data_IF_265617859954
#
_entry.id   IF_265617859954
#
_cell.length_a   1.000
_cell.length_b   1.000
_cell.length_c   1.000
_cell.angle_alpha   90.00
_cell.angle_beta   90.00
_cell.angle_gamma   90.00
#
_symmetry.space_group_name_H-M   'P 1'
#
loop_
_entity.id
_entity.type
_entity.pdbx_description
1 polymer ?
#
# COMPACT_ATOMS: atom_id res chain seq x y z
N UNK A 1 2.22 -6.22 11.13
CA UNK A 1 2.46 -6.79 9.83
C UNK A 1 3.53 -5.92 8.93
N UNK A 2 4.79 -5.95 8.35
CA UNK A 2 5.37 -5.32 7.78
C UNK A 2 5.30 -5.14 6.46
N UNK A 3 5.19 -4.09 5.53
CA UNK A 3 5.18 -4.27 4.37
C UNK A 3 6.83 -3.95 3.67
N UNK A 4 7.00 -5.60 3.04
CA UNK A 4 8.05 -5.81 2.43
C UNK A 4 8.60 -5.31 0.93
N UNK A 5 7.10 -5.62 0.36
CA UNK A 5 7.05 -5.19 -1.15
C UNK A 5 5.82 -5.10 -1.74
N UNK A 6 6.13 -4.44 -2.65
CA UNK A 6 4.55 -4.00 -3.35
C UNK A 6 3.93 -5.05 -3.63
N UNK A 7 4.65 -6.34 -4.25
CA UNK A 7 3.60 -7.40 -4.67
C UNK A 7 2.91 -7.86 -3.47
N UNK A 8 3.68 -8.23 -2.24
CA UNK A 8 2.99 -8.40 -1.09
C UNK A 8 1.84 -7.84 -1.15
N UNK A 9 1.91 -6.80 -0.75
CA UNK A 9 0.94 -5.46 -0.56
C UNK A 9 -0.37 -5.99 -1.61
N UNK A 10 -0.04 -5.26 -2.74
CA UNK A 10 -1.34 -5.93 -3.65
C UNK A 10 -1.70 -7.13 -3.82
N UNK A 11 -1.03 -8.02 -3.60
CA UNK A 11 -1.45 -9.86 -3.25
C UNK A 11 -3.06 -9.67 -2.08
N UNK A 12 -1.74 -9.02 -0.99
CA UNK A 12 -3.01 -8.97 0.26
C UNK A 12 -4.07 -8.31 0.52
N UNK A 13 -4.67 -7.00 -0.77
CA UNK A 13 -5.53 -6.26 -1.48
C UNK A 13 -6.27 -7.19 -1.82
N UNK A 14 -5.89 -8.29 -2.77
CA UNK A 14 -6.03 -9.11 -3.92
C UNK A 14 -6.82 -9.99 -2.43
N UNK A 15 -5.93 -10.54 -2.31
CA UNK A 15 -7.04 -11.51 -1.33
C UNK A 15 -7.95 -11.10 -0.29
N UNK A 16 -7.81 -9.61 -0.03
CA UNK A 16 -9.18 -9.26 0.96
C UNK A 16 -10.49 -9.13 -0.05
N UNK A 17 -10.17 -9.53 -1.30
CA UNK A 17 -11.46 -9.32 -1.98
C UNK A 17 -12.37 -7.86 -1.91
N UNK A 18 -11.60 -7.10 -1.87
CA UNK A 18 -12.40 -5.68 -1.68
C UNK A 18 -12.27 -5.15 -3.23
N UNK A 19 -12.21 -5.84 -3.92
CA UNK A 19 -12.17 -4.67 -5.63
C UNK A 19 -13.47 -4.58 -5.68
N UNK A 20 -14.87 -4.72 -5.25
CA UNK A 20 -15.80 -4.10 -5.62
C UNK A 20 -16.23 -2.90 -4.28
N UNK A 21 -15.77 -2.94 -3.80
CA UNK A 21 -15.53 -1.84 -2.83
C UNK A 21 -15.11 -0.68 -2.20
N UNK A 22 -13.84 -1.28 -2.43
CA UNK A 22 -12.17 -0.13 -2.56
C UNK A 22 -11.74 -0.14 -3.23
N UNK A 23 -11.49 0.34 -4.18
CA UNK A 23 -10.22 0.58 -5.11
C UNK A 23 -8.62 0.64 -4.50
N UNK A 24 -7.81 -0.54 -5.23
CA UNK A 24 -6.46 0.18 -4.64
C UNK A 24 -5.76 1.28 -4.19
N UNK A 25 -6.31 2.13 -5.28
CA UNK A 25 -5.55 3.56 -4.76
C UNK A 25 -5.93 4.10 -3.18
N UNK A 26 -7.82 3.75 -2.75
CA UNK A 26 -8.12 4.19 -2.06
C UNK A 26 -7.52 3.67 -0.90
N UNK A 27 -7.34 1.79 -1.00
CA UNK A 27 -6.99 1.06 0.06
C UNK A 27 -5.44 1.68 0.80
N UNK A 28 -4.84 1.95 -0.51
CA UNK A 28 -3.19 2.52 -0.26
C UNK A 28 -3.19 3.85 0.29
N UNK A 29 -3.98 4.94 0.14
CA UNK A 29 -3.94 6.11 0.92
C UNK A 29 -5.00 5.98 2.58
N UNK A 30 -5.57 4.55 3.01
CA UNK A 30 -5.62 4.80 3.80
C UNK A 30 -4.75 3.85 4.51
N UNK A 31 -3.94 3.12 4.33
CA UNK A 31 -2.69 2.69 4.78
C UNK A 31 -1.86 3.68 5.05
N UNK A 32 -1.55 4.58 4.21
CA UNK A 32 -0.48 5.74 4.17
C UNK A 32 -1.13 6.54 5.06
N UNK A 33 -2.44 7.02 5.36
CA UNK A 33 -2.62 7.67 6.66
C UNK A 33 -2.37 6.86 8.17
N UNK A 34 -3.21 5.78 8.10
CA UNK A 34 -2.41 5.16 9.20
C UNK A 34 -0.93 4.98 9.97
N UNK A 35 -0.43 4.35 8.93
CA UNK A 35 1.53 4.88 8.71
C UNK A 35 2.03 6.11 9.24
N UNK A 36 1.70 7.24 8.99
CA UNK A 36 1.93 8.57 9.16
C UNK A 36 1.58 8.99 10.53
N UNK A 37 0.13 8.18 11.15
CA UNK A 37 -0.30 8.63 12.40
C UNK A 37 0.46 7.45 13.24
N UNK A 38 1.02 6.26 12.85
CA UNK A 38 1.77 5.48 13.57
C UNK A 38 3.31 6.27 14.20
N UNK A 39 3.68 7.17 12.91
CA UNK A 39 5.28 7.62 12.71
C UNK A 39 4.96 8.46 13.93
N UNK A 40 4.01 9.16 14.11
CA UNK A 40 3.65 10.54 14.84
C UNK A 40 3.97 9.94 16.06
N UNK A 41 3.31 8.88 16.77
CA UNK A 41 3.54 7.91 18.03
C UNK A 41 5.04 7.40 18.62
N UNK A 42 5.66 8.50 19.69
CA UNK A 42 7.38 7.93 19.96
C UNK A 42 7.44 6.85 20.21
N UNK A 43 6.64 5.94 20.56
CA UNK A 43 6.87 4.57 21.10
C UNK A 43 6.62 3.22 19.75
N UNK A 44 7.05 3.74 18.48
CA UNK A 44 7.35 2.89 17.46
C UNK A 44 8.57 3.39 17.26
N UNK A 45 9.23 1.79 16.73
CA UNK A 45 10.08 2.08 15.63
C UNK A 45 10.09 2.49 13.97
N UNK A 46 10.62 3.34 14.10
CA UNK A 46 10.38 4.86 12.95
C UNK A 46 10.87 4.40 11.61
N UNK A 47 11.72 3.10 11.46
CA UNK A 47 12.57 2.58 10.06
C UNK A 47 11.46 1.55 9.51
N UNK A 48 10.70 0.88 10.26
CA UNK A 48 9.78 0.12 8.96
C UNK A 48 8.71 0.60 8.81
N UNK A 49 7.98 2.08 9.42
CA UNK A 49 6.98 2.60 8.75
C UNK A 49 7.63 3.26 7.65
N UNK A 50 8.74 3.69 7.74
CA UNK A 50 8.80 4.70 6.80
C UNK A 50 8.96 4.04 5.46
N UNK A 51 9.46 2.67 5.97
CA UNK A 51 9.98 1.83 4.46
C UNK A 51 8.59 1.17 4.37
N UNK A 52 7.32 1.06 4.79
CA UNK A 52 6.03 1.02 4.49
C UNK A 52 5.29 2.28 3.55
N UNK A 53 5.91 3.31 3.91
CA UNK A 53 5.34 4.94 3.78
C UNK A 53 6.09 4.71 2.27
N UNK A 54 7.56 4.59 2.01
CA UNK A 54 8.06 3.94 0.72
C UNK A 54 7.56 3.30 -0.64
N UNK A 55 7.07 1.89 -0.48
CA UNK A 55 6.63 1.55 -0.63
C UNK A 55 5.30 1.94 -1.14
N UNK A 56 4.51 2.11 -0.32
CA UNK A 56 2.94 3.07 -0.81
C UNK A 56 3.03 4.16 -1.41
N UNK A 57 4.05 5.19 -1.34
CA UNK A 57 4.43 6.12 -2.53
C UNK A 57 5.01 5.84 -3.65
N UNK A 58 5.60 4.89 -3.89
CA UNK A 58 6.21 4.14 -5.32
C UNK A 58 4.80 3.67 -5.61
N UNK A 59 3.76 2.12 -4.87
CA UNK A 59 2.88 2.31 -5.62
C UNK A 59 1.93 2.82 -6.20
N UNK A 60 2.00 4.24 -5.41
CA UNK A 60 0.69 5.34 -5.73
C UNK A 60 1.17 5.96 -6.92
N UNK A 61 2.68 6.24 -7.16
CA UNK A 61 3.18 6.78 -8.47
C UNK A 61 3.02 5.97 -9.59
N UNK A 62 3.09 4.19 -9.04
CA UNK A 62 2.34 3.43 -10.58
C UNK A 62 1.51 3.52 -10.75
N UNK A 63 0.36 3.03 -9.59
CA UNK A 63 -1.11 3.48 -10.06
C UNK A 63 -1.40 4.81 -11.37
N UNK A 64 -0.84 6.09 -10.74
CA UNK A 64 -1.00 7.06 -11.35
C UNK A 64 -0.24 7.19 -12.53
N UNK A 65 0.39 6.95 -12.96
CA UNK A 65 1.05 6.71 -13.93
C UNK A 65 0.70 5.63 -15.02
N UNK A 66 0.32 4.30 -14.78
CA UNK A 66 -0.29 3.55 -15.38
C UNK A 66 -1.87 2.58 -15.27
N UNK A 67 -2.00 3.20 -14.33
CA UNK A 67 -3.35 2.94 -13.68
C UNK A 67 -3.95 1.54 -13.08
N UNK A 68 -4.42 1.98 -12.06
CA UNK A 68 -4.59 1.11 -11.25
C UNK A 68 -5.30 -0.67 -11.74
N UNK A 69 -6.15 -0.39 -12.71
CA UNK A 69 -6.07 -2.37 -13.71
C UNK A 69 -4.92 -2.85 -14.10
N UNK A 70 -3.99 -1.65 -14.69
CA UNK A 70 -2.76 -2.57 -14.82
C UNK A 70 -1.51 -2.83 -14.30
N UNK A 71 -1.73 -1.90 -13.02
CA UNK A 71 -0.85 -2.54 -11.31
C UNK A 71 -1.56 -3.84 -11.02
N UNK A 72 -2.86 -4.15 -11.02
CA UNK A 72 -3.59 -4.84 -10.39
C UNK A 72 -3.31 -6.49 -11.36
N UNK A 73 -3.21 -6.15 -12.68
CA UNK A 73 -2.89 -7.17 -13.05
C UNK A 73 -1.15 -8.12 -13.37
N UNK A 74 -0.32 -6.53 -13.30
CA UNK A 74 1.17 -6.72 -13.20
C UNK A 74 1.58 -7.51 -11.82
N UNK A 75 0.87 -7.01 -10.46
CA UNK A 75 0.97 -8.03 -9.63
C UNK A 75 -0.20 -8.98 -8.72
N UNK A 76 -0.68 -9.26 -9.95
CA UNK A 76 -1.54 -10.44 -9.54
C UNK A 76 -1.31 -11.61 -10.03
N UNK A 77 -0.02 -11.88 -10.43
CA UNK A 77 0.77 -12.84 -11.34
C UNK A 77 2.01 -13.83 -10.60
#
# INVERSE_FOLDING_TARGET
MGIKTMSEYVQFYIGLNMQGSIGLLSFVNNERLVLKHKLENKNLAKEPILHGLRILDDLTNEIQRFGEAMVLEKYSK
#
